data_IF_268625469221
#
_entry.id   IF_268625469221
#
_cell.length_a   1.000
_cell.length_b   1.000
_cell.length_c   1.000
_cell.angle_alpha   90.00
_cell.angle_beta   90.00
_cell.angle_gamma   90.00
#
_symmetry.space_group_name_H-M   'P 1'
#
loop_
_entity.id
_entity.type
_entity.pdbx_description
1 polymer ?
#
# COMPACT_ATOMS: atom_id res chain seq x y z
N UNK A 1 -13.05 19.24 18.51
CA UNK A 1 -14.13 18.18 18.51
C UNK A 1 -14.38 17.15 17.12
N UNK A 2 -14.06 18.09 16.08
CA UNK A 2 -14.19 17.12 14.45
C UNK A 2 -12.62 16.23 14.40
N UNK A 3 -11.67 16.79 14.86
CA UNK A 3 -10.68 16.24 14.78
C UNK A 3 -10.27 14.72 15.40
N UNK A 4 -11.05 14.99 16.64
CA UNK A 4 -11.03 13.07 17.34
C UNK A 4 -11.83 12.20 17.07
N UNK A 5 -12.83 12.69 15.72
CA UNK A 5 -13.71 11.97 15.42
C UNK A 5 -12.90 11.12 14.26
N UNK A 6 -12.13 12.21 13.25
CA UNK A 6 -11.88 12.11 11.89
C UNK A 6 -10.73 10.75 12.50
N UNK A 7 -9.56 10.92 13.50
CA UNK A 7 -8.84 9.86 13.72
C UNK A 7 -9.59 8.45 14.12
N UNK A 8 -10.19 8.17 14.75
CA UNK A 8 -11.16 6.72 15.59
C UNK A 8 -11.62 6.56 14.30
N UNK A 9 -12.57 7.42 13.41
CA UNK A 9 -13.00 6.41 12.10
C UNK A 9 -12.25 5.75 11.46
N UNK A 10 -10.75 6.92 11.15
CA UNK A 10 -9.66 5.94 10.06
C UNK A 10 -8.97 4.75 10.64
N UNK A 11 -8.90 4.64 12.12
CA UNK A 11 -8.41 3.44 12.89
C UNK A 11 -9.61 2.37 12.52
N UNK A 12 -10.56 2.41 12.69
CA UNK A 12 -11.70 1.72 12.42
C UNK A 12 -11.97 0.90 11.08
N UNK A 13 -11.28 1.87 9.79
CA UNK A 13 -11.65 1.83 8.58
C UNK A 13 -10.12 0.71 8.22
N UNK A 14 -9.41 1.12 8.98
CA UNK A 14 -7.91 0.66 8.80
C UNK A 14 -7.68 -0.86 9.25
N UNK A 15 -8.06 -0.88 10.57
CA UNK A 15 -8.49 -2.32 11.12
C UNK A 15 -9.79 -3.23 9.94
N UNK A 16 -10.94 -2.93 10.18
CA UNK A 16 -11.69 -3.44 9.28
C UNK A 16 -11.02 -3.99 8.05
N UNK A 17 -10.32 -2.90 6.95
CA UNK A 17 -9.44 -3.51 5.64
C UNK A 17 -8.72 -4.50 6.10
N UNK A 18 -7.44 -4.24 7.09
CA UNK A 18 -6.78 -5.33 7.81
C UNK A 18 -7.02 -7.03 7.55
N UNK A 19 -8.28 -6.53 8.27
CA UNK A 19 -9.45 -7.97 8.77
C UNK A 19 -9.55 -8.69 7.26
N UNK A 20 -10.22 -7.50 6.48
CA UNK A 20 -10.63 -7.83 5.04
C UNK A 20 -9.60 -8.96 4.29
N UNK A 21 -8.49 -8.26 4.43
CA UNK A 21 -7.45 -8.67 3.27
C UNK A 21 -6.89 -9.82 4.35
N UNK A 22 -6.99 -10.48 5.06
CA UNK A 22 -6.26 -11.87 5.67
C UNK A 22 -7.32 -12.88 5.44
N UNK A 23 -8.83 -12.54 5.42
CA UNK A 23 -9.70 -13.25 5.16
C UNK A 23 -9.79 -13.86 3.42
N UNK A 24 -9.61 -12.71 2.49
CA UNK A 24 -9.40 -12.76 1.23
C UNK A 24 -7.97 -13.47 0.90
N UNK A 25 -7.07 -13.72 1.63
CA UNK A 25 -5.61 -13.93 1.61
C UNK A 25 -5.76 -15.48 1.73
N UNK A 26 -7.11 -15.70 2.78
CA UNK A 26 -7.34 -16.93 3.38
C UNK A 26 -7.98 -17.88 2.60
N UNK A 27 -8.95 -16.80 2.18
CA UNK A 27 -10.09 -17.51 0.84
C UNK A 27 -9.57 -17.71 -0.46
N UNK A 28 -8.28 -17.15 -1.03
CA UNK A 28 -7.25 -17.35 -2.14
C UNK A 28 -6.57 -18.58 -2.07
N UNK A 29 -6.33 -18.58 -0.94
CA UNK A 29 -5.66 -20.02 -0.51
C UNK A 29 -6.02 -21.08 -0.59
N UNK A 30 -7.26 -20.94 -0.23
CA UNK A 30 -7.98 -22.23 -0.30
C UNK A 30 -8.82 -22.84 -1.51
N UNK A 31 -9.05 -21.71 -2.31
CA UNK A 31 -9.43 -21.93 -3.55
C UNK A 31 -8.05 -21.99 -4.81
N UNK A 32 -7.04 -21.98 -4.44
CA UNK A 32 -5.41 -22.21 -4.82
C UNK A 32 -5.57 -20.68 -6.17
N UNK A 33 -6.26 -19.97 -5.70
CA UNK A 33 -6.03 -18.77 -6.83
C UNK A 33 -4.55 -18.11 -6.44
N UNK A 34 -3.79 -18.42 -6.89
CA UNK A 34 -2.47 -17.41 -7.28
C UNK A 34 -2.42 -16.14 -7.68
N UNK A 35 -3.05 -15.92 -8.19
CA UNK A 35 -3.13 -14.34 -8.75
C UNK A 35 -4.09 -13.40 -7.39
N UNK A 36 -4.50 -13.72 -7.20
CA UNK A 36 -4.75 -13.16 -5.93
C UNK A 36 -4.25 -13.21 -4.35
N UNK A 37 -3.61 -14.21 -3.99
CA UNK A 37 -2.16 -14.62 -3.70
C UNK A 37 -1.71 -13.36 -3.44
N UNK A 38 -1.12 -13.33 -4.55
CA UNK A 38 -0.11 -12.22 -5.22
C UNK A 38 -0.93 -10.95 -4.87
N UNK A 39 -2.32 -10.60 -5.28
CA UNK A 39 -2.89 -9.40 -5.24
C UNK A 39 -3.11 -8.81 -3.96
N UNK A 40 -3.32 -9.62 -3.01
CA UNK A 40 -3.51 -9.57 -1.39
C UNK A 40 -1.98 -9.23 -0.34
N UNK A 41 -1.09 -10.00 -0.80
CA UNK A 41 -0.05 -9.90 -0.08
C UNK A 41 0.92 -8.52 -0.70
N UNK A 42 0.72 -7.98 -2.46
CA UNK A 42 1.15 -6.74 -2.94
C UNK A 42 0.30 -5.84 -1.85
N UNK A 43 -1.27 -6.05 -1.39
CA UNK A 43 -2.05 -4.55 -0.93
C UNK A 43 -1.96 -4.77 0.54
N UNK A 44 -1.45 -6.09 1.15
CA UNK A 44 -0.99 -5.91 2.27
C UNK A 44 0.18 -5.17 2.93
N UNK A 45 1.27 -5.50 1.97
CA UNK A 45 2.68 -4.61 1.82
C UNK A 45 2.35 -3.43 2.04
N UNK A 46 1.74 -2.76 1.09
CA UNK A 46 0.87 -1.38 1.02
C UNK A 46 0.62 -1.19 1.47
N UNK A 47 -0.23 -1.64 2.53
CA UNK A 47 -0.92 -0.87 3.99
C UNK A 47 -0.07 -0.87 4.79
N UNK A 48 1.34 -1.46 5.26
CA UNK A 48 1.85 -1.54 6.65
C UNK A 48 3.37 -0.51 5.78
N UNK A 49 3.28 -0.21 4.18
CA UNK A 49 3.97 0.57 4.12
C UNK A 49 3.30 2.04 4.56
N UNK A 50 2.03 2.15 4.26
CA UNK A 50 1.64 3.45 4.21
C UNK A 50 1.62 3.80 5.64
N UNK A 51 1.91 3.00 6.34
CA UNK A 51 1.75 2.90 7.97
C UNK A 51 3.01 3.54 8.46
N UNK A 52 3.93 3.13 8.09
CA UNK A 52 5.60 3.19 8.41
C UNK A 52 6.25 3.79 7.71
N UNK A 53 5.86 4.47 6.72
CA UNK A 53 7.00 5.45 5.48
C UNK A 53 6.71 6.66 6.25
N UNK A 54 4.88 7.31 6.58
CA UNK A 54 5.23 8.73 7.05
C UNK A 54 6.37 8.77 8.29
N UNK A 55 6.29 8.44 9.78
CA UNK A 55 7.59 7.95 10.30
C UNK A 55 8.98 8.08 9.91
N UNK A 56 9.04 7.61 9.45
CA UNK A 56 10.58 7.02 8.46
C UNK A 56 10.86 8.08 7.31
N UNK A 57 9.81 8.60 6.72
CA UNK A 57 10.24 9.97 6.06
C UNK A 57 10.25 11.24 6.81
N UNK A 58 9.80 11.45 7.65
CA UNK A 58 9.48 12.37 8.86
C UNK A 58 11.15 12.89 9.61
N UNK A 59 11.57 11.20 9.86
CA UNK A 59 13.11 11.26 10.54
C UNK A 59 13.99 11.08 9.46
N UNK A 60 14.09 10.92 8.20
CA UNK A 60 14.58 11.21 7.28
C UNK A 60 15.20 12.85 6.92
N UNK A 61 13.86 13.73 6.50
CA UNK A 61 13.98 15.00 6.23
C UNK A 61 14.26 15.26 7.62
N UNK A 62 14.21 15.15 8.98
CA UNK A 62 14.97 15.81 10.36
C UNK A 62 16.09 15.76 10.13
N UNK A 63 16.78 14.50 9.70
CA UNK A 63 18.08 13.91 9.34
C UNK A 63 18.97 15.13 8.38
N UNK A 64 18.59 15.29 7.21
CA UNK A 64 18.87 15.73 5.93
C UNK A 64 19.20 17.01 6.29
N UNK A 65 17.70 18.28 7.48
CA UNK A 65 17.86 19.42 7.57
C UNK A 65 18.80 20.14 8.70
N UNK A 66 19.27 18.74 9.87
CA UNK A 66 20.26 19.12 11.06
C UNK A 66 21.76 18.86 9.92
N UNK A 67 22.02 17.87 9.27
CA UNK A 67 23.61 17.99 8.69
C UNK A 67 23.65 18.58 7.30
N UNK A 68 22.65 19.24 6.73
CA UNK A 68 22.78 20.04 5.56
C UNK A 68 23.43 19.57 4.56
N UNK A 69 22.89 18.20 4.50
CA UNK A 69 23.10 17.08 3.66
C UNK A 69 22.64 17.52 1.80
N UNK A 70 23.42 17.76 0.86
CA UNK A 70 22.24 17.72 0.08
C UNK A 70 21.64 16.51 -0.68
N UNK A 71 20.35 17.10 -0.50
CA UNK A 71 19.68 15.77 -1.32
C UNK A 71 20.47 15.16 -2.42
N UNK A 72 20.13 13.76 -2.74
CA UNK A 72 20.47 12.76 -3.98
C UNK A 72 19.94 13.41 -4.93
N UNK A 73 20.48 14.11 -6.19
CA UNK A 73 19.91 14.18 -7.32
C UNK A 73 19.33 16.12 -6.73
N UNK A 74 19.94 16.96 -6.25
CA UNK A 74 19.48 18.03 -6.05
C UNK A 74 18.32 18.67 -5.98
N UNK A 75 17.55 17.60 -5.36
CA UNK A 75 15.65 18.03 -5.00
C UNK A 75 15.34 18.28 -4.01
N UNK A 76 14.41 19.15 -3.65
CA UNK A 76 13.74 19.70 -2.85
C UNK A 76 13.07 18.60 -2.24
N UNK A 77 13.42 18.54 -0.34
CA UNK A 77 12.64 17.87 0.56
C UNK A 77 10.77 17.45 -0.19
N UNK A 78 10.69 18.76 -0.70
CA UNK A 78 8.88 18.78 -1.31
C UNK A 78 8.74 17.59 -1.51
N UNK A 79 9.69 17.72 -3.61
CA UNK A 79 10.27 16.63 -4.20
C UNK A 79 9.88 15.36 -3.75
N UNK A 80 10.90 15.03 -2.66
CA UNK A 80 11.41 13.82 -1.90
C UNK A 80 10.14 13.47 -1.71
N UNK A 81 8.78 14.43 -1.06
CA UNK A 81 7.85 13.93 0.31
C UNK A 81 7.12 13.25 -1.18
N UNK A 82 6.88 13.99 -2.13
CA UNK A 82 5.93 13.67 -3.35
C UNK A 82 6.38 12.35 -4.11
N UNK A 83 7.66 12.04 -4.21
CA UNK A 83 8.11 10.92 -4.76
C UNK A 83 8.22 9.56 -3.87
N UNK A 84 8.12 9.83 -3.06
CA UNK A 84 7.61 8.66 -1.91
C UNK A 84 6.18 8.78 -1.65
N UNK A 85 5.36 9.49 -1.58
CA UNK A 85 3.61 9.42 -2.18
C UNK A 85 3.45 8.80 -3.40
N UNK A 86 4.08 8.48 -4.55
CA UNK A 86 3.42 7.92 -5.59
C UNK A 86 4.11 6.85 -5.43
N UNK A 87 5.34 6.26 -4.91
CA UNK A 87 4.98 4.70 -4.60
C UNK A 87 4.12 3.68 -4.62
N UNK A 88 3.50 3.88 -2.96
CA UNK A 88 1.90 3.21 -2.82
C UNK A 88 0.70 3.20 -3.65
N UNK A 89 0.75 4.74 -4.60
CA UNK A 89 -0.04 4.02 -5.88
C UNK A 89 0.15 3.66 -6.96
N UNK A 90 1.53 3.27 -7.35
CA UNK A 90 2.12 2.47 -8.25
C UNK A 90 2.25 1.18 -7.84
N UNK A 91 2.53 1.09 -6.65
CA UNK A 91 1.83 -0.97 -5.70
C UNK A 91 0.67 -1.26 -5.94
N UNK A 92 -0.42 -0.09 -5.40
CA UNK A 92 -1.73 -0.53 -5.66
C UNK A 92 -1.91 -1.13 -7.24
N UNK A 93 -1.91 0.14 -8.16
CA UNK A 93 -2.14 -0.16 -9.41
C UNK A 93 -1.52 -1.55 -9.85
N UNK A 94 -0.10 -2.17 -9.60
CA UNK A 94 0.43 -3.16 -9.95
C UNK A 94 -0.32 -4.35 -9.31
N UNK A 95 -0.98 -4.29 -7.83
CA UNK A 95 -1.10 -4.96 -7.40
C UNK A 95 -3.03 -5.47 -8.51
N UNK A 96 -3.72 -4.52 -8.73
CA UNK A 96 -4.85 -4.50 -9.33
C UNK A 96 -4.61 -5.22 -10.67
N UNK A 97 -3.48 -4.84 -11.78
CA UNK A 97 -3.17 -5.22 -12.84
C UNK A 97 -3.22 -6.98 -12.66
N UNK A 98 -2.92 -7.49 -11.14
CA UNK A 98 -2.32 -8.78 -11.18
C UNK A 98 -3.48 -9.64 -11.09
N UNK A 99 -4.68 -8.72 -9.87
CA UNK A 99 -6.45 -9.23 -10.05
C UNK A 99 -6.83 -9.09 -10.93
N UNK A 100 -7.38 -8.67 -11.49
CA UNK A 100 -7.00 -8.78 -13.51
C UNK A 100 -7.24 -9.56 -14.25
N UNK A 101 -5.86 -9.51 -14.32
CA UNK A 101 -5.06 -10.76 -15.24
C UNK A 101 -5.52 -12.06 -14.52
N UNK A 102 -5.59 -12.15 -13.17
CA UNK A 102 -5.62 -13.48 -12.97
C UNK A 102 -7.49 -13.70 -13.01
N UNK A 103 -8.33 -13.07 -13.00
CA UNK A 103 -9.71 -12.89 -13.22
C UNK A 103 -10.44 -13.33 -14.40
N UNK A 104 -9.42 -12.80 -14.98
CA UNK A 104 -9.68 -12.91 -16.59
C UNK A 104 -9.17 -14.79 -17.13
N UNK A 105 -7.80 -14.84 -16.15
CA UNK A 105 -7.24 -16.33 -16.82
C UNK A 105 -8.29 -17.53 -16.26
N UNK A 106 -9.01 -16.93 -15.08
CA UNK A 106 -10.04 -18.26 -14.22
C UNK A 106 -11.38 -18.14 -15.23
N UNK A 107 -12.06 -17.09 -15.56
CA UNK A 107 -12.99 -16.90 -15.98
C UNK A 107 -13.10 -17.81 -17.34
N UNK A 108 -11.99 -17.50 -18.27
CA UNK A 108 -11.61 -18.22 -19.75
C UNK A 108 -11.46 -19.86 -19.48
N UNK A 109 -10.98 -20.15 -18.24
CA UNK A 109 -10.92 -21.70 -18.27
C UNK A 109 -12.19 -21.99 -18.17
N UNK A 110 -13.49 -21.48 -17.38
CA UNK A 110 -14.32 -21.66 -16.77
C UNK A 110 -15.52 -21.96 -18.53
N UNK A 111 -15.32 -21.24 -19.09
CA UNK A 111 -16.11 -21.08 -20.42
C UNK A 111 -15.86 -22.30 -21.40
N UNK A 112 -14.62 -23.01 -20.97
CA UNK A 112 -14.64 -24.76 -22.49
C UNK A 112 -14.70 -25.41 -21.22
#
# INVERSE_FOLDING_TARGET
MIGSIGGITEIIISILVFVLLIIGLWFCKIYSFKAGIYFFLLILIHKIYSFVAPPLVGRYIDWLGDENKNLWFDMTTAELVVLFSIIPNILELVAFTFLIIGFYRYLNRRVC
#
